data_IF_638085621871
#
_entry.id   IF_638085621871
#
_cell.length_a   1.000
_cell.length_b   1.000
_cell.length_c   1.000
_cell.angle_alpha   90.00
_cell.angle_beta   90.00
_cell.angle_gamma   90.00
#
_symmetry.space_group_name_H-M   'P 1'
#
loop_
_entity.id
_entity.type
_entity.pdbx_description
1 polymer ?
#
# COMPACT_ATOMS: atom_id res chain seq x y z
N UNK A 1 -11.91 -13.47 -10.70
CA UNK A 1 -11.97 -11.85 -10.41
C UNK A 1 -12.09 -11.07 -11.83
N UNK A 2 -12.77 -10.58 -11.90
CA UNK A 2 -13.26 -10.25 -13.29
C UNK A 2 -13.32 -8.40 -13.36
N UNK A 3 -13.46 -7.83 -12.06
CA UNK A 3 -13.61 -6.35 -12.23
C UNK A 3 -12.87 -5.51 -11.44
N UNK A 4 -12.67 -4.10 -11.92
CA UNK A 4 -12.28 -3.49 -11.10
C UNK A 4 -13.08 -2.85 -9.66
N UNK A 5 -14.36 -2.41 -9.97
CA UNK A 5 -15.36 -2.43 -8.95
C UNK A 5 -15.44 -4.00 -7.90
N UNK A 6 -14.98 -5.15 -8.16
CA UNK A 6 -14.97 -6.08 -7.47
C UNK A 6 -13.81 -5.87 -6.46
N UNK A 7 -12.48 -5.74 -7.27
CA UNK A 7 -11.40 -5.55 -6.44
C UNK A 7 -11.36 -4.54 -5.64
N UNK A 8 -11.57 -3.34 -5.56
CA UNK A 8 -12.21 -2.34 -5.15
C UNK A 8 -12.50 -2.77 -4.21
N UNK A 9 -13.82 -3.32 -3.82
CA UNK A 9 -14.82 -3.79 -2.90
C UNK A 9 -14.27 -4.09 -2.37
N UNK A 10 -13.90 -5.57 -2.21
CA UNK A 10 -12.91 -6.87 -2.01
C UNK A 10 -11.98 -6.55 -0.58
N UNK A 11 -10.73 -4.91 -1.47
CA UNK A 11 -9.98 -4.82 -0.52
C UNK A 11 -10.26 -3.86 0.84
N UNK A 12 -11.40 -2.76 0.09
CA UNK A 12 -11.89 -2.43 1.38
C UNK A 12 -13.08 -2.92 2.48
N UNK A 13 -13.75 -3.94 1.78
CA UNK A 13 -14.59 -4.84 2.90
C UNK A 13 -13.78 -5.48 3.26
N UNK A 14 -12.49 -6.33 2.91
CA UNK A 14 -11.11 -6.31 4.19
C UNK A 14 -10.96 -5.58 5.02
N UNK A 15 -10.38 -4.87 4.57
CA UNK A 15 -9.89 -3.77 5.71
C UNK A 15 -10.89 -3.36 6.77
N UNK A 16 -12.57 -3.11 6.20
CA UNK A 16 -13.35 -2.73 7.32
C UNK A 16 -13.30 -4.06 8.49
N UNK A 17 -13.55 -4.86 7.65
CA UNK A 17 -13.76 -6.43 8.61
C UNK A 17 -12.17 -6.35 9.30
N UNK A 18 -11.23 -5.70 9.52
CA UNK A 18 -9.99 -5.71 10.51
C UNK A 18 -10.08 -4.62 11.12
N UNK A 19 -11.52 -3.55 11.05
CA UNK A 19 -11.42 -2.41 12.02
C UNK A 19 -11.04 -1.35 11.46
N UNK A 20 -10.93 -1.51 10.40
CA UNK A 20 -10.77 0.31 9.52
C UNK A 20 -11.70 0.91 9.14
N UNK A 21 -11.42 2.25 9.64
CA UNK A 21 -12.41 3.42 9.01
C UNK A 21 -12.70 3.62 7.38
N UNK A 22 -13.55 2.99 6.22
CA UNK A 22 -13.35 3.45 4.78
C UNK A 22 -13.75 4.92 4.69
N UNK A 23 -12.78 5.69 4.06
CA UNK A 23 -12.45 6.57 4.35
C UNK A 23 -12.81 7.29 2.49
N UNK A 24 -13.50 7.97 2.40
CA UNK A 24 -13.37 8.56 1.09
C UNK A 24 -12.49 8.82 0.00
N UNK A 25 -12.22 8.80 -1.40
CA UNK A 25 -11.34 9.66 -1.94
C UNK A 25 -11.27 11.19 -2.29
N UNK A 26 -10.25 11.64 -1.23
CA UNK A 26 -10.00 13.12 -1.34
C UNK A 26 -10.07 13.57 -2.98
N UNK A 27 -10.57 14.86 -3.29
CA UNK A 27 -10.54 15.87 -4.51
C UNK A 27 -8.71 15.85 -4.95
N UNK A 28 -9.12 15.28 -6.35
CA UNK A 28 -7.74 15.31 -7.31
C UNK A 28 -6.91 16.73 -7.14
N UNK A 29 -7.83 17.69 -6.72
CA UNK A 29 -7.30 19.10 -6.62
C UNK A 29 -6.78 19.26 -5.43
N UNK A 30 -5.84 19.32 -4.65
CA UNK A 30 -5.24 19.01 -3.03
C UNK A 30 -6.07 21.14 -3.36
N UNK A 31 -7.01 21.27 -2.07
CA UNK A 31 -7.25 22.05 -1.48
C UNK A 31 -6.33 23.25 -0.87
N UNK A 32 -5.06 22.15 0.16
CA UNK A 32 -4.43 22.75 1.45
C UNK A 32 -2.73 22.16 1.14
N UNK A 33 -2.51 21.73 -0.22
CA UNK A 33 -0.88 21.39 -0.07
C UNK A 33 -0.45 22.00 -1.72
N UNK A 34 -0.06 22.99 -1.65
CA UNK A 34 0.89 24.11 -2.40
C UNK A 34 2.01 23.26 -3.02
N UNK A 35 2.18 22.06 -2.56
CA UNK A 35 3.71 21.57 -3.32
C UNK A 35 3.20 20.38 -4.23
N UNK A 36 1.42 20.16 -4.34
CA UNK A 36 1.10 19.30 -5.45
C UNK A 36 -0.04 19.41 -6.41
N UNK A 37 0.08 19.78 -7.38
CA UNK A 37 -0.89 19.97 -8.71
C UNK A 37 -1.48 19.27 -8.31
N UNK A 38 -2.09 18.41 -8.04
CA UNK A 38 -2.81 16.96 -7.88
C UNK A 38 -2.54 15.77 -6.98
N UNK A 39 -3.58 15.34 -6.52
CA UNK A 39 -3.56 14.10 -5.23
C UNK A 39 -2.59 12.74 -6.07
N UNK A 40 -1.42 12.70 -5.85
CA UNK A 40 -0.26 11.83 -6.53
C UNK A 40 -0.69 10.50 -5.68
N UNK A 41 -1.04 10.10 -4.50
CA UNK A 41 -0.77 9.14 -3.35
C UNK A 41 -2.24 9.20 -2.53
N UNK A 42 -2.40 7.81 -2.17
CA UNK A 42 -3.64 8.01 -1.05
C UNK A 42 -3.30 8.28 0.49
N UNK A 43 -1.15 8.61 0.64
CA UNK A 43 -1.11 9.36 1.46
C UNK A 43 -1.48 10.31 1.68
N UNK A 44 -1.64 11.44 1.20
CA UNK A 44 -1.87 12.46 0.54
C UNK A 44 -2.88 13.16 1.57
N UNK A 45 -4.27 12.61 1.55
CA UNK A 45 -5.07 13.81 2.46
C UNK A 45 -4.71 12.91 4.44
N UNK A 46 -3.87 11.79 4.34
CA UNK A 46 -3.50 11.82 5.81
C UNK A 46 -2.42 12.10 6.35
N UNK A 47 -1.36 12.90 5.25
CA UNK A 47 0.01 13.83 5.68
C UNK A 47 -0.40 14.19 7.30
N UNK A 48 -1.15 14.87 7.25
CA UNK A 48 -0.99 16.05 8.66
C UNK A 48 -1.64 15.16 9.95
N UNK A 49 -2.38 13.58 9.93
CA UNK A 49 -2.85 12.64 10.57
C UNK A 49 -1.28 12.31 10.88
N UNK A 50 -0.47 12.22 10.34
CA UNK A 50 0.91 10.79 10.48
C UNK A 50 2.24 12.42 11.28
N UNK A 51 1.92 13.45 10.77
CA UNK A 51 2.63 14.49 11.62
C UNK A 51 2.74 14.84 13.14
N UNK A 52 0.72 14.28 13.60
CA UNK A 52 0.08 14.73 14.50
C UNK A 52 -0.52 15.86 14.47
N UNK A 53 -0.52 16.81 13.00
CA UNK A 53 -0.59 18.26 12.68
C UNK A 53 -2.27 18.21 12.96
N UNK A 54 -3.25 16.92 13.03
CA UNK A 54 -4.60 16.42 12.59
C UNK A 54 -4.89 15.65 13.43
N UNK A 55 -6.10 15.45 13.94
CA UNK A 55 -6.45 14.12 15.07
C UNK A 55 -7.83 13.40 13.93
N UNK A 56 -8.01 12.80 13.98
CA UNK A 56 -9.02 11.57 13.52
C UNK A 56 -9.24 10.84 14.59
N UNK A 57 -10.98 10.62 14.53
CA UNK A 57 -12.01 9.83 15.34
C UNK A 57 -11.32 8.48 14.86
N UNK A 58 -10.51 7.92 14.38
CA UNK A 58 -10.42 6.54 14.24
C UNK A 58 -8.53 6.47 13.94
N UNK A 59 -7.91 4.70 14.55
CA UNK A 59 -6.59 4.70 14.26
C UNK A 59 -6.57 4.41 13.01
N UNK A 60 -7.08 3.37 12.48
CA UNK A 60 -7.18 2.83 11.23
C UNK A 60 -7.98 3.43 10.49
N UNK A 61 -7.47 3.60 8.95
CA UNK A 61 -8.25 3.75 7.55
C UNK A 61 -7.70 3.01 6.40
N UNK A 62 -9.16 2.51 5.60
CA UNK A 62 -8.86 2.05 4.16
C UNK A 62 -9.60 3.37 3.27
N UNK A 63 -9.12 3.25 2.04
CA UNK A 63 -9.22 4.37 0.87
C UNK A 63 -8.82 3.50 -0.28
N UNK A 64 -10.02 3.97 -1.41
CA UNK A 64 -9.28 4.05 -2.90
C UNK A 64 -9.34 5.36 -3.03
N UNK A 65 -8.33 5.86 -2.97
CA UNK A 65 -8.04 7.20 -3.43
C UNK A 65 -7.87 7.56 -5.08
N UNK A 66 -8.61 8.32 -5.88
CA UNK A 66 -8.27 8.34 -7.23
C UNK A 66 -7.16 9.47 -6.88
N UNK A 67 -5.98 9.09 -8.04
CA UNK A 67 -4.60 9.94 -8.05
C UNK A 67 -4.20 9.92 -9.66
N UNK A 68 -3.90 11.17 -9.92
CA UNK A 68 -2.65 10.99 -10.98
C UNK A 68 -1.41 11.19 -10.65
N UNK A 69 -0.82 11.15 -11.37
CA UNK A 69 0.26 10.64 -12.19
C UNK A 69 0.90 11.15 -13.89
N UNK A 70 1.34 12.16 -13.74
CA UNK A 70 1.82 12.89 -15.05
C UNK A 70 2.75 13.62 -15.45
N UNK A 71 3.65 13.58 -14.28
CA UNK A 71 4.66 14.19 -13.97
C UNK A 71 4.85 14.65 -12.87
N UNK A 72 6.48 15.56 -12.40
CA UNK A 72 7.10 16.08 -11.18
C UNK A 72 7.49 15.68 -10.32
N UNK A 73 7.41 15.39 -9.04
CA UNK A 73 7.87 14.54 -7.45
C UNK A 73 7.51 13.11 -7.79
N UNK A 74 6.63 12.48 -8.43
CA UNK A 74 6.27 11.27 -8.95
C UNK A 74 6.37 11.28 -10.74
N UNK A 75 7.61 11.22 -10.93
CA UNK A 75 7.38 11.26 -12.70
C UNK A 75 7.41 10.07 -13.24
N UNK A 76 6.40 9.95 -13.39
CA UNK A 76 5.94 8.30 -14.44
C UNK A 76 5.78 8.94 -15.71
N UNK A 77 5.95 10.29 -16.32
CA UNK A 77 6.39 10.64 -18.04
C UNK A 77 6.71 9.81 -18.71
N UNK A 78 7.90 9.80 -18.41
CA UNK A 78 8.56 8.20 -19.44
C UNK A 78 7.80 6.78 -19.82
N UNK A 79 6.63 6.62 -18.47
CA UNK A 79 5.90 4.78 -18.82
C UNK A 79 4.62 5.19 -19.09
N UNK A 80 4.32 6.17 -18.63
CA UNK A 80 2.62 6.28 -18.85
C UNK A 80 2.60 6.45 -20.35
N UNK A 81 1.42 5.23 -21.17
CA UNK A 81 0.77 5.43 -22.21
C UNK A 81 2.64 4.06 -23.14
N UNK A 82 3.65 4.14 -22.68
CA UNK A 82 4.65 3.09 -22.82
C UNK A 82 4.58 1.59 -22.28
N UNK A 83 3.93 1.47 -21.00
CA UNK A 83 4.02 0.72 -20.31
C UNK A 83 2.61 0.01 -20.03
N UNK A 84 2.09 -1.02 -19.96
CA UNK A 84 1.15 -1.29 -19.79
C UNK A 84 0.57 -1.31 -17.85
N UNK A 85 1.40 -0.48 -17.13
CA UNK A 85 1.02 -0.42 -15.81
C UNK A 85 1.06 0.81 -15.05
N UNK A 86 1.46 1.71 -16.48
CA UNK A 86 1.64 3.27 -15.66
C UNK A 86 0.29 3.71 -16.39
N UNK A 87 -0.42 4.48 -15.98
CA UNK A 87 -1.70 5.18 -16.18
C UNK A 87 -1.59 6.66 -15.82
N UNK A 88 -1.96 7.87 -16.45
CA UNK A 88 -2.25 9.10 -15.26
C UNK A 88 -3.29 9.00 -14.91
N UNK A 89 -4.15 8.53 -14.73
CA UNK A 89 -5.19 8.45 -13.72
C UNK A 89 -5.59 6.78 -13.18
N UNK A 90 -5.54 6.66 -11.96
CA UNK A 90 -5.81 5.13 -11.60
C UNK A 90 -6.23 5.57 -10.16
N UNK A 91 -6.42 4.46 -9.53
CA UNK A 91 -6.91 4.42 -8.16
C UNK A 91 -5.87 3.64 -6.87
N UNK A 92 -5.49 3.97 -6.08
CA UNK A 92 -4.44 3.76 -4.87
C UNK A 92 -5.30 2.83 -3.80
N UNK A 93 -5.45 2.01 -3.96
CA UNK A 93 -5.57 0.94 -2.67
C UNK A 93 -4.96 0.94 -1.69
N UNK A 94 -5.29 2.00 -0.43
CA UNK A 94 -4.66 1.32 0.94
C UNK A 94 -5.52 1.52 1.95
N UNK A 95 -3.97 1.10 2.66
CA UNK A 95 -4.45 0.67 4.41
C UNK A 95 -3.99 1.69 5.65
N UNK A 96 -4.09 2.42 6.11
CA UNK A 96 -3.38 2.88 7.26
C UNK A 96 -3.53 3.02 8.34
N UNK A 97 -2.01 2.76 9.54
CA UNK A 97 -2.31 2.43 10.92
C UNK A 97 -1.44 3.92 11.42
N UNK A 98 -2.37 4.55 12.05
CA UNK A 98 -2.16 5.87 12.55
C UNK A 98 -1.40 5.78 14.68
N UNK A 99 -0.24 4.72 14.54
CA UNK A 99 0.27 4.75 15.48
C UNK A 99 -0.83 3.95 16.13
N UNK A 100 -1.35 2.52 15.55
CA UNK A 100 -2.25 1.02 15.91
C UNK A 100 -1.37 -0.09 15.94
N UNK A 101 -1.31 -0.39 14.55
CA UNK A 101 0.18 -1.70 13.99
C UNK A 101 1.00 -1.20 13.41
N UNK A 102 1.84 -2.11 12.93
CA UNK A 102 3.03 -1.78 12.00
C UNK A 102 3.26 -3.15 11.26
N UNK A 103 4.32 -3.58 11.26
CA UNK A 103 4.67 -4.50 10.99
C UNK A 103 3.81 -5.95 9.87
N UNK A 104 3.93 -6.81 11.83
CA UNK A 104 3.14 -7.55 11.48
C UNK A 104 1.93 -7.85 11.12
N UNK A 105 0.87 -7.31 11.71
CA UNK A 105 -0.14 -7.26 11.22
C UNK A 105 -0.32 -6.81 9.40
N UNK A 106 0.47 -5.54 8.99
CA UNK A 106 0.31 -5.60 8.15
C UNK A 106 0.44 -6.34 6.52
N UNK A 107 1.93 -7.20 7.04
CA UNK A 107 2.41 -8.46 6.19
C UNK A 107 1.42 -9.60 6.51
N UNK A 108 0.39 -9.86 7.56
CA UNK A 108 -0.49 -10.90 7.66
C UNK A 108 -1.51 -10.69 7.41
N UNK A 109 -2.20 -9.45 6.92
CA UNK A 109 -3.38 -8.96 6.14
C UNK A 109 -2.97 -8.72 4.47
N UNK A 110 -1.63 -8.43 4.16
CA UNK A 110 -1.18 -8.38 3.13
C UNK A 110 -1.16 -9.95 2.59
N UNK A 111 -1.01 -10.84 3.09
CA UNK A 111 -0.92 -12.13 3.12
C UNK A 111 -1.81 -13.03 2.71
N UNK A 112 -2.70 -12.61 3.79
CA UNK A 112 -4.50 -13.05 3.82
C UNK A 112 -5.33 -12.66 2.31
N UNK A 113 -5.24 -11.40 1.97
CA UNK A 113 -5.55 -10.72 1.03
C UNK A 113 -5.51 -11.01 -0.20
N UNK A 114 -4.00 -11.40 -0.10
CA UNK A 114 -3.50 -11.47 -1.80
C UNK A 114 -3.50 -13.33 -2.28
N UNK A 115 -3.37 -14.29 -0.91
CA UNK A 115 -3.65 -15.41 -1.09
C UNK A 115 -4.92 -15.94 -1.28
N UNK A 116 -5.80 -15.36 -0.14
CA UNK A 116 -6.82 -16.08 0.41
C UNK A 116 -8.14 -15.29 -0.64
N UNK A 117 -8.48 -14.48 -0.45
CA UNK A 117 -9.48 -13.37 -1.01
C UNK A 117 -8.88 -13.09 -1.91
N UNK A 118 -8.07 -12.70 -3.02
CA UNK A 118 -7.58 -12.78 -4.05
C UNK A 118 -7.26 -13.83 -4.94
N UNK A 119 -6.67 -14.70 -4.09
CA UNK A 119 -6.39 -16.33 -4.56
C UNK A 119 -5.02 -16.21 -5.65
N UNK A 120 -4.33 -15.61 -5.65
CA UNK A 120 -3.20 -15.13 -5.97
C UNK A 120 -2.11 -16.87 -5.83
N UNK A 121 -1.76 -17.15 -6.83
CA UNK A 121 -0.52 -18.48 -6.87
C UNK A 121 0.43 -18.49 -6.01
N UNK A 122 0.84 -18.42 -4.64
CA UNK A 122 2.00 -18.18 -4.05
C UNK A 122 3.10 -18.49 -4.39
N UNK A 123 3.32 -19.68 -5.48
CA UNK A 123 4.47 -19.51 -6.28
C UNK A 123 4.79 -18.78 -7.01
N UNK A 124 4.27 -17.29 -7.29
CA UNK A 124 4.38 -16.57 -8.26
C UNK A 124 4.38 -15.54 -6.75
N UNK A 125 4.48 -14.79 -6.15
CA UNK A 125 4.15 -14.05 -4.93
C UNK A 125 6.00 -14.28 -4.76
N UNK A 126 6.41 -12.94 -4.25
CA UNK A 126 8.08 -12.56 -3.91
C UNK A 126 7.61 -11.08 -3.00
N UNK A 127 8.06 -11.22 -2.12
CA UNK A 127 8.16 -9.95 -1.13
C UNK A 127 9.73 -9.36 -1.37
N UNK A 128 9.81 -8.07 -0.76
CA UNK A 128 11.09 -7.29 -0.51
C UNK A 128 11.09 -7.21 0.77
N UNK A 129 12.24 -6.98 1.11
CA UNK A 129 12.96 -5.67 2.64
C UNK A 129 13.95 -5.12 2.36
N UNK A 130 14.33 -4.46 3.34
CA UNK A 130 14.99 -3.34 3.08
C UNK A 130 16.01 -4.02 3.43
N UNK A 131 17.45 -3.67 2.68
CA UNK A 131 18.58 -4.16 2.73
C UNK A 131 19.62 -2.85 2.30
N UNK A 132 20.62 -2.29 4.18
CA UNK A 132 20.88 -1.43 3.28
C UNK A 132 22.46 -1.81 2.68
N UNK A 133 22.46 -0.44 1.75
CA UNK A 133 23.87 -0.34 0.74
C UNK A 133 25.07 0.30 1.98
N UNK A 134 26.15 0.10 1.63
CA UNK A 134 27.30 0.84 1.40
C UNK A 134 27.05 2.03 2.32
N UNK A 135 27.28 2.36 3.70
CA UNK A 135 26.84 3.59 4.48
C UNK A 135 25.92 4.54 4.28
N UNK A 136 24.82 3.71 4.58
CA UNK A 136 23.81 3.50 4.72
C UNK A 136 23.38 3.55 6.45
N UNK A 137 22.42 4.27 7.14
CA UNK A 137 22.21 4.62 8.35
C UNK A 137 21.40 3.55 9.31
N UNK A 138 20.84 2.88 8.22
CA UNK A 138 19.61 2.08 8.58
C UNK A 138 20.48 0.57 8.64
N UNK A 139 19.93 -0.45 9.68
CA UNK A 139 20.15 -2.18 9.56
C UNK A 139 19.21 -2.75 8.73
N UNK A 140 19.84 -3.80 7.76
CA UNK A 140 18.82 -4.76 7.65
C UNK A 140 17.63 -4.85 8.24
N UNK A 141 16.26 -4.94 7.14
CA UNK A 141 14.91 -5.26 8.09
C UNK A 141 14.57 -6.98 8.15
N UNK A 142 15.27 -6.70 9.48
CA UNK A 142 15.30 -8.76 9.90
C UNK A 142 13.74 -8.94 10.60
N UNK A 143 13.08 -8.06 10.79
CA UNK A 143 12.10 -8.14 11.39
C UNK A 143 10.91 -8.51 10.32
N UNK A 144 10.85 -7.66 9.07
CA UNK A 144 10.17 -7.59 8.12
C UNK A 144 9.98 -9.22 7.33
N UNK A 145 11.61 -9.46 7.61
CA UNK A 145 12.04 -10.98 6.48
C UNK A 145 11.52 -12.08 7.39
N UNK A 146 11.81 -11.67 8.96
CA UNK A 146 11.02 -13.23 9.69
C UNK A 146 9.44 -13.40 9.77
N UNK A 147 9.04 -12.17 9.38
CA UNK A 147 7.22 -12.06 9.42
C UNK A 147 7.31 -13.26 7.84
N UNK A 148 7.87 -12.11 6.84
CA UNK A 148 7.66 -13.35 5.59
C UNK A 148 8.02 -14.61 5.76
N UNK A 149 9.28 -14.78 5.59
CA UNK A 149 9.83 -15.94 5.67
C UNK A 149 8.75 -16.82 6.44
N UNK A 150 8.38 -16.42 7.96
CA UNK A 150 7.30 -17.44 8.40
C UNK A 150 6.07 -17.52 7.12
N UNK A 151 5.59 -16.80 6.99
CA UNK A 151 4.56 -17.18 5.52
C UNK A 151 4.69 -17.99 4.99
N UNK A 152 5.99 -17.89 4.06
CA UNK A 152 6.25 -18.16 2.88
C UNK A 152 7.16 -19.94 3.14
N UNK A 153 7.18 -20.18 4.31
CA UNK A 153 7.79 -21.37 5.17
C UNK A 153 6.63 -22.42 4.93
N UNK A 154 5.45 -21.27 6.03
CA UNK A 154 4.27 -22.64 5.85
C UNK A 154 3.77 -23.03 5.00
N UNK A 155 3.49 -22.08 3.78
CA UNK A 155 3.09 -21.99 2.51
C UNK A 155 3.74 -22.99 1.19
N UNK A 156 4.99 -24.06 1.81
CA UNK A 156 6.15 -24.65 1.62
C UNK A 156 7.00 -24.15 0.52
N UNK A 157 7.42 -22.47 0.54
CA UNK A 157 7.89 -22.12 -0.24
C UNK A 157 9.47 -21.75 0.29
N UNK A 158 10.27 -21.42 -0.77
CA UNK A 158 11.57 -21.30 -0.09
C UNK A 158 12.01 -19.77 0.36
N UNK A 159 11.96 -18.99 1.12
CA UNK A 159 11.92 -17.85 1.77
C UNK A 159 13.47 -17.40 0.72
N UNK A 160 14.27 -17.60 0.68
CA UNK A 160 15.87 -17.53 -0.29
C UNK A 160 15.15 -16.99 -1.64
N UNK A 161 14.13 -17.81 -1.80
CA UNK A 161 14.06 -17.64 -3.88
C UNK A 161 12.91 -16.64 -3.45
N UNK A 162 11.94 -16.32 -2.18
CA UNK A 162 10.79 -15.47 -2.37
C UNK A 162 10.99 -14.13 -1.59
N UNK A 163 11.70 -13.89 -1.17
CA UNK A 163 12.43 -12.44 0.23
C UNK A 163 13.87 -11.92 -0.83
#
# INVERSE_FOLDING_TARGET
>A
MSGVNEIRSTFLDFFKANGHESVASSPLVPRNDPTLMFTNAGMVQFKNVFTGVEKRPYTRATSAQKCVRAGGKHNDLENVGYTRRHHTFFEMLGNWSFGDYFKKEAIEWAWELVTEKWGFPINRLYATVYKPGPGDPSEFDQEAYDYWAKLFTAAGMDPKVHI
#
